data_IF_268768584784
#
_entry.id   IF_268768584784
#
_cell.length_a   1.000
_cell.length_b   1.000
_cell.length_c   1.000
_cell.angle_alpha   90.00
_cell.angle_beta   90.00
_cell.angle_gamma   90.00
#
_symmetry.space_group_name_H-M   'P 1'
#
loop_
_entity.id
_entity.type
_entity.pdbx_description
1 polymer ?
#
# COMPACT_ATOMS: atom_id res chain seq x y z
N UNK A 1 -6.77 2.91 38.64
CA UNK A 1 -5.34 2.83 37.56
C UNK A 1 -5.86 1.64 36.67
N UNK A 2 -6.34 1.83 35.67
CA UNK A 2 -6.74 1.62 34.32
C UNK A 2 -5.62 1.29 33.31
N UNK A 3 -4.69 0.23 33.35
CA UNK A 3 -3.72 0.24 32.84
C UNK A 3 -4.64 0.23 31.10
N UNK A 4 -4.17 1.27 30.43
CA UNK A 4 -4.04 1.35 28.67
C UNK A 4 -3.03 -0.35 28.02
N UNK A 5 -3.50 -1.33 28.19
CA UNK A 5 -2.70 -2.15 27.76
C UNK A 5 -2.66 -2.12 26.07
N UNK A 6 -1.49 -1.47 25.52
CA UNK A 6 -1.01 -1.18 24.21
C UNK A 6 -0.88 -2.58 23.55
N UNK A 7 -1.75 -3.08 23.18
CA UNK A 7 -1.24 -4.35 21.98
C UNK A 7 -0.72 -3.48 21.01
N UNK A 8 0.86 -3.33 21.15
CA UNK A 8 1.57 -3.18 20.11
C UNK A 8 1.81 -4.45 19.87
N UNK A 9 1.64 -4.79 18.81
CA UNK A 9 2.21 -5.92 18.25
C UNK A 9 3.52 -5.85 17.73
N UNK A 10 4.53 -6.92 18.86
CA UNK A 10 6.18 -6.70 18.75
C UNK A 10 6.85 -6.56 17.26
N UNK A 11 6.77 -4.78 17.51
CA UNK A 11 7.30 -5.01 16.31
C UNK A 11 8.89 -5.48 15.89
N UNK A 12 9.36 -6.43 17.22
CA UNK A 12 10.42 -7.41 17.25
C UNK A 12 10.21 -8.79 17.90
N UNK A 13 10.05 -9.44 16.26
CA UNK A 13 10.45 -11.04 16.53
C UNK A 13 10.59 -11.88 15.20
N UNK A 14 11.74 -10.97 14.72
CA UNK A 14 12.01 -10.93 13.12
C UNK A 14 12.45 -12.37 12.96
N UNK A 15 13.06 -13.28 13.89
CA UNK A 15 13.59 -14.86 13.41
C UNK A 15 12.18 -15.45 13.52
N UNK A 16 11.40 -15.66 14.75
CA UNK A 16 10.04 -16.12 14.88
C UNK A 16 8.70 -16.44 13.98
N UNK A 17 8.70 -14.85 13.33
CA UNK A 17 7.86 -14.77 12.73
C UNK A 17 8.70 -15.16 11.04
N UNK A 18 9.23 -15.05 10.59
CA UNK A 18 10.14 -15.32 9.42
C UNK A 18 10.40 -17.23 9.37
N UNK A 19 10.12 -17.68 10.50
CA UNK A 19 9.85 -19.28 10.11
C UNK A 19 8.82 -19.75 10.01
N UNK A 20 7.83 -19.09 10.04
CA UNK A 20 6.74 -19.28 9.55
C UNK A 20 5.85 -18.24 8.38
N UNK A 21 6.61 -17.64 7.84
CA UNK A 21 5.55 -16.25 7.00
C UNK A 21 7.01 -16.64 5.71
N UNK A 22 6.66 -16.39 4.69
CA UNK A 22 7.52 -15.98 3.55
C UNK A 22 7.27 -14.18 3.26
N UNK A 23 8.65 -13.85 2.69
CA UNK A 23 8.98 -12.44 2.43
C UNK A 23 7.71 -11.96 2.15
N UNK A 24 6.81 -12.26 0.94
CA UNK A 24 5.79 -11.54 0.99
C UNK A 24 4.99 -11.03 1.63
N UNK A 25 4.30 -11.99 2.41
CA UNK A 25 3.50 -11.74 4.03
C UNK A 25 3.88 -11.38 5.12
N UNK A 26 5.32 -11.08 4.94
CA UNK A 26 6.12 -10.22 6.25
C UNK A 26 5.33 -8.73 5.55
N UNK A 27 5.67 -8.75 4.16
CA UNK A 27 5.81 -7.22 3.66
C UNK A 27 4.31 -6.54 3.67
N UNK A 28 3.48 -7.73 3.89
CA UNK A 28 1.78 -7.42 4.11
C UNK A 28 1.80 -7.23 5.26
N UNK A 29 2.25 -7.40 6.28
CA UNK A 29 2.04 -7.56 7.98
C UNK A 29 1.89 -6.66 8.53
N UNK A 30 4.19 -6.36 7.58
CA UNK A 30 4.47 -5.42 8.91
C UNK A 30 5.36 -4.30 7.58
N UNK A 31 5.07 -4.47 6.39
CA UNK A 31 6.01 -3.48 5.57
C UNK A 31 5.57 -1.93 5.59
N UNK A 32 6.25 -1.42 4.12
CA UNK A 32 5.65 -0.05 4.20
C UNK A 32 4.86 -0.15 2.97
N UNK A 33 4.16 1.16 3.18
CA UNK A 33 2.82 1.22 2.66
C UNK A 33 1.96 0.76 3.22
N UNK A 34 0.89 -0.16 2.49
CA UNK A 34 -0.34 -0.39 3.26
C UNK A 34 -0.03 -1.79 3.84
N UNK A 35 -0.07 -1.76 4.90
CA UNK A 35 0.19 -3.36 5.93
C UNK A 35 -0.79 -3.03 7.15
N UNK A 36 -1.00 -4.32 7.25
CA UNK A 36 -1.64 -4.56 8.05
C UNK A 36 -1.27 -3.50 9.93
N UNK A 37 0.11 -3.95 10.48
CA UNK A 37 0.20 -3.06 11.02
C UNK A 37 0.12 -1.13 10.81
N UNK A 38 -0.04 -0.78 9.59
CA UNK A 38 0.18 0.60 8.99
C UNK A 38 -1.64 0.73 9.46
N UNK A 39 -2.05 -0.38 9.25
CA UNK A 39 -3.95 -0.42 9.02
C UNK A 39 -3.81 0.23 10.86
N UNK A 40 -3.63 -0.96 11.36
CA UNK A 40 -3.63 -0.87 12.81
C UNK A 40 -3.68 0.63 13.45
N UNK A 41 -2.47 1.02 12.75
CA UNK A 41 -1.90 2.56 14.03
C UNK A 41 -3.10 3.47 13.08
N UNK A 42 -3.58 3.14 12.19
CA UNK A 42 -4.52 4.41 12.11
C UNK A 42 -6.05 4.51 12.43
N UNK A 43 -5.98 3.11 12.57
CA UNK A 43 -7.40 2.88 13.50
C UNK A 43 -7.12 2.89 14.74
N UNK A 44 -6.08 3.10 15.45
CA UNK A 44 -5.45 3.49 17.08
C UNK A 44 -5.73 4.75 16.73
N UNK A 45 -4.76 5.96 16.01
CA UNK A 45 -4.80 7.28 15.88
C UNK A 45 -6.16 8.23 15.91
N UNK A 46 -7.32 7.09 14.75
CA UNK A 46 -8.84 7.78 14.92
C UNK A 46 -9.16 7.48 16.09
N UNK A 47 -9.17 6.38 16.82
CA UNK A 47 -9.86 6.16 18.28
C UNK A 47 -9.53 7.17 19.48
N UNK A 48 -7.96 7.28 19.18
CA UNK A 48 -7.62 8.39 20.18
C UNK A 48 -7.91 9.90 19.77
N UNK A 49 -8.42 10.02 18.81
CA UNK A 49 -8.94 11.27 18.14
C UNK A 49 -10.41 11.32 18.21
N UNK A 50 -11.01 10.32 18.96
CA UNK A 50 -12.56 10.36 19.34
C UNK A 50 -13.25 9.50 17.71
N UNK A 51 -13.10 9.25 16.90
CA UNK A 51 -13.51 8.79 15.48
C UNK A 51 -13.83 7.35 15.65
N UNK A 52 -13.97 6.72 16.46
CA UNK A 52 -14.22 5.45 16.48
C UNK A 52 -15.55 4.95 15.36
N UNK A 53 -16.13 5.54 15.00
CA UNK A 53 -17.32 5.57 14.01
C UNK A 53 -16.40 5.34 12.43
N UNK A 54 -15.28 5.83 12.08
CA UNK A 54 -14.51 5.99 10.56
C UNK A 54 -14.83 4.77 10.40
N UNK A 55 -14.94 5.02 9.17
CA UNK A 55 -14.44 3.39 8.50
C UNK A 55 -12.92 3.05 7.60
N UNK A 56 -12.56 1.90 7.67
CA UNK A 56 -11.29 2.16 6.85
C UNK A 56 -11.32 1.92 5.66
N UNK A 57 -11.18 2.16 4.47
CA UNK A 57 -10.80 1.86 3.32
C UNK A 57 -9.24 1.63 2.91
N UNK A 58 -9.13 0.37 2.44
CA UNK A 58 -7.79 0.20 2.31
C UNK A 58 -7.85 0.01 0.55
N UNK A 59 -6.89 0.17 -0.31
CA UNK A 59 -6.43 0.20 -1.12
C UNK A 59 -4.73 0.33 -2.06
N UNK A 60 -4.20 -0.20 -2.69
CA UNK A 60 -2.94 -0.15 -3.37
C UNK A 60 -2.47 -1.97 -3.46
N UNK A 61 -2.30 -3.22 -4.31
CA UNK A 61 -1.72 -4.06 -4.46
C UNK A 61 -2.47 -5.18 -3.51
N UNK A 62 -3.69 -5.09 -3.06
CA UNK A 62 -4.81 -6.11 -2.67
C UNK A 62 -5.21 -7.34 -3.43
N UNK A 63 -4.00 -8.24 -3.45
CA UNK A 63 -4.33 -9.60 -3.95
C UNK A 63 -4.57 -10.51 -2.82
N UNK A 64 -5.22 -11.90 -3.22
CA UNK A 64 -5.76 -13.22 -2.38
C UNK A 64 -5.05 -12.82 -1.20
N UNK A 65 -3.66 -13.42 -1.19
CA UNK A 65 -2.23 -13.26 -0.02
C UNK A 65 -2.24 -12.08 1.04
N UNK A 66 -2.67 -11.08 0.32
CA UNK A 66 -2.70 -9.93 0.98
C UNK A 66 -3.42 -9.90 1.52
N UNK A 67 -4.75 -10.11 1.05
CA UNK A 67 -6.59 -10.55 1.88
C UNK A 67 -6.20 -11.33 3.00
N UNK A 68 -5.41 -12.37 2.89
CA UNK A 68 -5.06 -13.35 4.13
C UNK A 68 -4.66 -12.82 5.19
N UNK A 69 -3.39 -12.22 5.05
CA UNK A 69 -2.57 -11.58 5.93
C UNK A 69 -3.57 -10.83 6.88
N UNK A 70 -4.04 -9.54 6.18
CA UNK A 70 -5.02 -8.76 6.44
C UNK A 70 -6.02 -9.82 7.70
N UNK A 71 -6.61 -10.43 7.67
CA UNK A 71 -7.75 -11.41 7.74
C UNK A 71 -7.32 -11.81 8.82
N UNK A 72 -5.84 -12.31 8.94
CA UNK A 72 -5.09 -13.31 10.04
C UNK A 72 -4.85 -12.09 11.11
N UNK A 73 -4.34 -11.00 10.44
CA UNK A 73 -3.98 -9.83 11.21
C UNK A 73 -4.78 -9.41 12.20
N UNK A 74 -5.80 -9.58 11.91
CA UNK A 74 -7.36 -8.89 12.21
C UNK A 74 -7.45 -7.62 12.09
N UNK A 75 -6.51 -7.09 10.69
CA UNK A 75 -6.74 -5.48 10.58
C UNK A 75 -7.69 -5.21 10.18
N UNK A 76 -8.31 -3.78 11.27
CA UNK A 76 -9.91 -3.38 10.87
C UNK A 76 -9.86 -2.26 9.69
N UNK A 77 -9.66 -3.44 8.88
CA UNK A 77 -10.05 -2.99 7.31
C UNK A 77 -12.00 -3.28 6.82
N UNK A 78 -12.35 -2.30 6.45
CA UNK A 78 -14.06 -2.59 6.19
C UNK A 78 -14.19 -2.57 4.51
N UNK A 79 -13.11 -1.87 3.98
CA UNK A 79 -13.80 -2.09 2.76
C UNK A 79 -12.43 -2.15 2.00
N UNK A 80 -12.30 -2.90 0.97
CA UNK A 80 -11.02 -3.06 0.23
C UNK A 80 -11.07 -2.77 -1.08
N UNK A 81 -10.24 -1.84 -1.85
CA UNK A 81 -10.34 -1.57 -3.57
C UNK A 81 -9.34 -2.65 -3.54
N UNK A 82 -9.90 -3.35 -4.90
CA UNK A 82 -9.01 -4.45 -5.53
C UNK A 82 -8.30 -4.57 -6.95
N UNK A 83 -8.46 -2.68 -7.43
CA UNK A 83 -8.56 -2.47 -8.70
C UNK A 83 -6.64 -3.28 -9.58
N UNK A 84 -6.35 -3.45 -8.55
CA UNK A 84 -5.17 -3.60 -9.47
C UNK A 84 -5.23 -5.69 -9.20
N UNK A 85 -6.23 -6.31 -8.72
CA UNK A 85 -6.31 -7.72 -8.90
C UNK A 85 -7.26 -7.94 -10.20
N UNK A 86 -7.40 -7.52 -10.67
CA UNK A 86 -8.63 -7.45 -11.87
C UNK A 86 -7.84 -7.92 -13.32
N UNK A 87 -6.42 -6.85 -13.25
CA UNK A 87 -5.58 -7.68 -14.15
C UNK A 87 -4.82 -8.56 -14.07
N UNK A 88 -4.16 -8.92 -12.80
CA UNK A 88 -3.52 -10.18 -12.62
C UNK A 88 -4.75 -11.46 -13.23
N UNK A 89 -5.57 -11.47 -13.23
CA UNK A 89 -6.54 -12.48 -13.41
C UNK A 89 -7.01 -12.10 -14.95
N UNK A 90 -6.56 -11.17 -15.70
CA UNK A 90 -6.94 -10.86 -17.02
C UNK A 90 -5.79 -11.32 -17.88
N UNK A 91 -5.97 -12.00 -19.09
CA UNK A 91 -4.85 -11.75 -19.84
C UNK A 91 -5.04 -10.74 -20.90
N UNK A 92 -5.61 -9.94 -20.67
CA UNK A 92 -5.57 -8.67 -21.66
C UNK A 92 -4.45 -7.78 -20.80
N UNK A 93 -4.01 -6.42 -21.38
CA UNK A 93 -3.07 -5.61 -21.05
C UNK A 93 -4.04 -4.18 -20.33
N UNK A 94 -4.17 -3.78 -19.55
CA UNK A 94 -4.58 -2.27 -19.33
C UNK A 94 -3.58 -1.22 -19.23
N UNK A 95 -4.24 -0.01 -19.85
CA UNK A 95 -3.47 1.21 -19.60
C UNK A 95 -2.94 1.96 -18.20
N UNK A 96 -2.22 2.34 -17.86
CA UNK A 96 -1.80 3.66 -17.01
C UNK A 96 -1.92 4.89 -17.87
N UNK A 97 -2.72 5.65 -16.93
CA UNK A 97 -1.72 7.10 -17.53
C UNK A 97 -1.07 8.02 -16.17
N UNK A 98 -0.40 8.90 -16.24
CA UNK A 98 0.60 9.53 -15.32
C UNK A 98 0.56 11.06 -16.58
N UNK A 99 0.29 12.37 -15.33
CA UNK A 99 0.67 13.55 -15.83
C UNK A 99 2.09 13.51 -15.76
N UNK A 100 2.40 14.08 -16.94
CA UNK A 100 4.06 14.29 -17.18
C UNK A 100 4.20 15.91 -16.92
N UNK A 101 3.72 16.73 -17.97
CA UNK A 101 3.88 17.89 -17.90
C UNK A 101 2.10 18.90 -18.21
N UNK A 102 2.16 19.81 -17.86
CA UNK A 102 0.60 20.76 -17.57
C UNK A 102 1.45 22.38 -17.74
N UNK A 103 0.46 22.64 -18.63
CA UNK A 103 1.00 23.97 -19.31
C UNK A 103 2.40 24.48 -19.88
N UNK A 104 3.06 23.00 -19.93
CA UNK A 104 4.37 23.44 -20.83
C UNK A 104 5.27 22.94 -19.77
N UNK A 105 5.05 23.03 -18.32
CA UNK A 105 5.93 22.82 -17.31
C UNK A 105 6.08 20.84 -16.73
N UNK A 106 7.02 20.57 -16.62
CA UNK A 106 7.14 19.80 -16.22
C UNK A 106 6.42 19.14 -14.99
N UNK A 107 4.81 18.39 -14.41
CA UNK A 107 4.85 18.08 -13.57
C UNK A 107 4.48 16.17 -13.67
N UNK A 108 5.44 15.87 -12.18
CA UNK A 108 4.37 14.36 -12.11
C UNK A 108 4.23 14.38 -10.52
N UNK A 109 3.30 13.43 -10.24
CA UNK A 109 3.21 13.00 -8.89
C UNK A 109 4.44 12.84 -7.92
N UNK A 110 5.00 12.95 -7.17
CA UNK A 110 5.77 13.20 -5.95
C UNK A 110 5.97 11.45 -5.50
N UNK A 111 7.62 10.70 -5.46
CA UNK A 111 7.36 9.44 -6.48
C UNK A 111 7.75 8.96 -7.68
N UNK A 112 7.34 9.40 -8.66
CA UNK A 112 7.21 9.15 -10.25
C UNK A 112 7.98 10.26 -10.83
N UNK A 113 8.84 10.90 -10.49
CA UNK A 113 10.08 11.57 -11.50
C UNK A 113 10.86 10.55 -12.20
N UNK A 114 10.68 9.53 -12.31
CA UNK A 114 11.69 8.83 -13.07
C UNK A 114 11.11 8.74 -14.80
N UNK A 115 9.60 9.05 -14.38
CA UNK A 115 8.96 9.45 -15.89
C UNK A 115 9.74 10.57 -17.17
N UNK A 116 10.09 11.72 -16.09
CA UNK A 116 11.08 12.75 -16.87
C UNK A 116 11.67 12.49 -17.33
N UNK A 117 12.46 11.28 -16.59
CA UNK A 117 13.78 11.07 -17.77
C UNK A 117 13.48 10.30 -19.05
N UNK A 118 12.25 9.52 -19.10
CA UNK A 118 12.06 8.95 -20.11
C UNK A 118 11.39 9.44 -21.18
N UNK A 119 10.60 10.46 -20.92
CA UNK A 119 10.13 11.74 -21.89
C UNK A 119 11.69 12.23 -22.45
N UNK A 120 12.38 12.93 -21.95
CA UNK A 120 13.90 13.43 -22.52
C UNK A 120 14.69 12.52 -22.82
N UNK A 121 14.71 10.83 -23.45
CA UNK A 121 15.14 10.26 -23.67
C UNK A 121 14.46 10.10 -25.62
N UNK A 122 12.89 10.03 -25.32
CA UNK A 122 12.47 9.96 -26.40
C UNK A 122 12.24 11.30 -27.17
N UNK A 123 12.16 12.52 -26.87
CA UNK A 123 12.38 13.83 -27.61
C UNK A 123 13.90 13.69 -28.48
N UNK A 124 14.94 13.18 -27.88
CA UNK A 124 16.35 12.96 -28.03
C UNK A 124 16.46 11.78 -29.10
N UNK A 125 15.59 11.13 -29.22
CA UNK A 125 15.47 10.06 -30.13
C UNK A 125 15.02 9.87 -31.36
N UNK A 126 14.08 11.02 -32.10
CA UNK A 126 13.20 11.31 -32.71
C UNK A 126 13.83 12.17 -33.77
N UNK A 127 15.24 12.44 -33.55
CA UNK A 127 16.23 13.00 -34.35
C UNK A 127 17.15 12.40 -35.17
N UNK A 128 16.81 11.53 -36.16
CA UNK A 128 18.16 10.65 -36.76
C UNK A 128 17.42 10.05 -38.16
#
# INVERSE_FOLDING_TARGET
>A
MTGVQTCALPIYAPNAIRRYRSDTELRHLVGTGVSAAAIWRVREALDAAGFTKVRIVASSGFSVSKCRVMNEAHAPVDVVGTGSFIPDIWSETYATADIVEYDGTPRVKLGREFLLRQEGRRRNGHGA
#
